data_IF_892198214795
#
_entry.id   IF_892198214795
#
_cell.length_a   1.000
_cell.length_b   1.000
_cell.length_c   1.000
_cell.angle_alpha   90.00
_cell.angle_beta   90.00
_cell.angle_gamma   90.00
#
_symmetry.space_group_name_H-M   'P 1'
#
loop_
_entity.id
_entity.type
_entity.pdbx_description
1 polymer ?
#
# COMPACT_ATOMS: atom_id res chain seq x y z
N UNK A 1 -1.22 -4.83 -1.88
CA UNK A 1 -0.15 -4.81 -1.05
C UNK A 1 -0.84 -5.55 -0.11
N UNK A 2 0.84 -6.40 1.00
CA UNK A 2 0.44 -7.46 1.64
C UNK A 2 0.11 -7.01 3.30
N UNK A 3 -0.94 -7.65 3.58
CA UNK A 3 -1.35 -7.48 4.89
C UNK A 3 -1.01 -8.58 5.58
N UNK A 4 -0.99 -8.64 7.12
CA UNK A 4 -0.63 -9.86 7.73
C UNK A 4 -1.69 -11.14 7.61
N UNK A 5 -2.59 -11.15 7.39
CA UNK A 5 -3.77 -12.19 6.84
C UNK A 5 -3.49 -12.37 5.47
N UNK A 6 -3.20 -11.87 4.32
CA UNK A 6 -3.73 -11.86 3.08
C UNK A 6 -2.94 -10.43 2.53
N UNK A 7 -3.17 -10.48 1.25
CA UNK A 7 -3.00 -9.24 -0.14
C UNK A 7 -4.10 -8.88 -0.22
N UNK A 8 -4.46 -7.55 0.11
CA UNK A 8 -5.63 -6.63 -0.48
C UNK A 8 -4.98 -5.57 -1.22
N UNK A 9 -5.87 -5.10 -1.48
CA UNK A 9 -6.18 -3.66 -2.56
C UNK A 9 -7.03 -2.75 -2.14
N UNK A 10 -6.59 -0.99 -2.44
CA UNK A 10 -7.96 -0.20 -2.05
C UNK A 10 -8.06 0.65 -2.85
N UNK A 11 -8.91 1.17 -3.44
CA UNK A 11 -9.46 1.34 -4.60
C UNK A 11 -10.41 2.65 -4.09
N UNK A 12 -10.56 3.89 -4.96
CA UNK A 12 -11.13 4.88 -4.76
C UNK A 12 -12.66 4.72 -3.99
N UNK A 13 -13.01 5.83 -2.87
CA UNK A 13 -14.02 5.54 -1.88
C UNK A 13 -14.15 4.28 -0.86
N UNK A 14 -12.39 3.55 -0.73
CA UNK A 14 -12.87 2.33 0.39
C UNK A 14 -13.41 3.05 1.64
N UNK A 15 -14.13 2.36 2.27
CA UNK A 15 -14.25 2.94 3.92
C UNK A 15 -12.98 3.14 4.73
N UNK A 16 -13.30 3.53 5.24
CA UNK A 16 -11.88 3.97 6.64
C UNK A 16 -11.44 2.76 7.26
N UNK A 17 -10.09 2.51 7.26
CA UNK A 17 -9.44 1.57 7.86
C UNK A 17 -7.93 1.31 7.86
N UNK A 18 -7.39 0.95 8.98
CA UNK A 18 -6.30 0.78 9.71
C UNK A 18 -5.54 -1.00 9.25
N UNK A 19 -4.75 -1.09 8.75
CA UNK A 19 -4.12 -2.49 8.64
C UNK A 19 -2.55 -2.12 9.07
N UNK A 20 -2.12 -3.32 9.58
CA UNK A 20 -0.96 -3.31 9.45
C UNK A 20 -0.50 -4.47 8.01
N UNK A 21 0.89 -4.07 7.64
CA UNK A 21 1.33 -4.27 6.95
C UNK A 21 2.88 -5.54 7.09
N UNK A 22 3.26 -6.86 6.48
CA UNK A 22 4.41 -7.23 7.16
C UNK A 22 5.22 -7.30 5.51
N UNK A 23 6.58 -7.80 5.60
CA UNK A 23 7.19 -7.46 4.32
C UNK A 23 6.81 -7.99 2.99
N UNK A 24 7.17 -7.29 2.22
CA UNK A 24 6.62 -7.41 0.62
C UNK A 24 6.49 -5.85 0.12
N UNK A 25 6.21 -6.82 -1.08
CA UNK A 25 5.58 -5.50 -2.30
C UNK A 25 3.98 -5.05 -2.31
N UNK A 26 4.71 -4.01 -2.39
CA UNK A 26 3.51 -2.53 -2.54
C UNK A 26 3.66 -2.29 -4.05
N UNK A 27 2.31 -1.97 -4.67
CA UNK A 27 2.11 -1.83 -6.00
C UNK A 27 0.97 -0.42 -5.87
N UNK A 28 1.37 0.66 -6.52
CA UNK A 28 0.89 1.98 -6.37
C UNK A 28 0.66 2.19 -8.31
N UNK A 29 -0.40 1.96 -8.73
CA UNK A 29 -1.06 3.04 -10.10
C UNK A 29 -0.93 4.15 -10.03
N UNK A 30 -0.09 4.98 -10.45
CA UNK A 30 -0.52 5.92 -10.88
C UNK A 30 -1.68 7.33 -11.59
N UNK A 31 -1.66 5.89 -12.78
CA UNK A 31 -2.62 6.34 -14.02
C UNK A 31 -3.27 5.21 -14.15
N UNK A 32 -4.63 5.59 -15.30
CA UNK A 32 -4.95 4.32 -16.04
C UNK A 32 -4.19 3.80 -17.03
N UNK A 33 -2.80 4.40 -18.05
CA UNK A 33 -2.23 4.26 -18.52
C UNK A 33 -0.93 3.09 -18.01
N UNK A 34 -1.79 1.94 -16.79
CA UNK A 34 -0.69 1.33 -16.21
C UNK A 34 0.68 1.83 -15.77
N UNK A 35 1.39 3.08 -15.78
CA UNK A 35 2.33 3.41 -14.97
C UNK A 35 2.58 2.85 -13.37
N UNK A 36 2.99 1.67 -13.29
CA UNK A 36 2.73 1.25 -11.81
C UNK A 36 4.25 1.63 -11.38
N UNK A 37 3.92 1.80 -9.96
CA UNK A 37 5.32 2.27 -9.37
C UNK A 37 5.42 1.22 -8.23
N UNK A 38 6.38 0.43 -7.87
CA UNK A 38 6.30 -0.99 -7.38
C UNK A 38 7.56 -0.50 -6.03
N UNK A 39 7.11 -0.65 -4.38
CA UNK A 39 8.13 -0.20 -3.43
C UNK A 39 7.90 -1.60 -2.84
N UNK A 40 9.34 -2.21 -2.29
CA UNK A 40 9.83 -3.21 -1.24
C UNK A 40 9.30 -2.76 -0.10
N UNK A 41 8.82 -3.06 0.87
CA UNK A 41 8.61 -2.46 2.15
C UNK A 41 9.11 -3.54 2.99
N UNK A 42 9.79 -3.54 4.50
CA UNK A 42 10.24 -3.97 5.81
C UNK A 42 8.91 -4.60 6.44
N UNK A 43 8.00 -3.73 6.79
CA UNK A 43 6.88 -3.83 7.14
C UNK A 43 6.28 -2.64 8.14
N UNK A 44 5.15 -2.13 8.24
CA UNK A 44 4.67 -1.05 8.71
C UNK A 44 3.25 -1.58 9.09
N UNK A 45 2.83 -0.50 8.64
CA UNK A 45 1.12 -0.01 8.89
C UNK A 45 0.64 0.76 7.23
N UNK A 46 -0.46 -0.01 7.08
CA UNK A 46 -1.52 1.32 6.44
C UNK A 46 -2.91 2.44 7.10
N UNK A 47 -2.99 2.95 6.64
CA UNK A 47 -4.05 4.08 6.93
C UNK A 47 -4.99 4.41 6.02
N UNK A 48 -6.69 4.24 5.68
CA UNK A 48 -7.15 4.46 4.68
C UNK A 48 -8.26 5.57 5.47
N UNK A 49 -8.31 6.74 5.45
CA UNK A 49 -9.44 7.85 5.90
C UNK A 49 -9.32 8.82 4.69
N UNK A 50 -10.64 9.70 4.66
CA UNK A 50 -10.70 10.44 3.77
C UNK A 50 -10.24 10.32 2.53
N UNK A 51 -10.71 9.17 1.51
CA UNK A 51 -10.44 9.00 0.53
C UNK A 51 -8.44 9.02 0.58
N UNK A 52 -7.95 9.27 1.15
CA UNK A 52 -6.41 9.19 1.55
C UNK A 52 -5.81 7.91 2.24
N UNK A 53 -4.85 7.48 1.17
CA UNK A 53 -4.24 6.11 1.70
C UNK A 53 -2.96 7.07 2.42
N UNK A 54 -2.48 6.77 3.42
CA UNK A 54 -1.15 6.93 4.30
C UNK A 54 -0.52 5.68 4.48
N UNK A 55 0.33 5.31 4.20
CA UNK A 55 1.49 3.80 4.35
C UNK A 55 2.51 4.92 5.03
N UNK A 56 3.16 4.18 5.98
CA UNK A 56 3.94 4.33 7.02
C UNK A 56 5.06 3.02 7.32
N UNK A 57 5.86 2.70 7.22
CA UNK A 57 6.89 1.89 7.14
C UNK A 57 8.17 1.85 7.59
N UNK A 58 9.05 0.86 8.26
CA UNK A 58 10.55 0.79 8.52
C UNK A 58 11.50 1.12 7.86
N UNK A 59 11.46 0.64 6.68
CA UNK A 59 11.90 1.27 5.67
C UNK A 59 11.09 0.72 4.26
N UNK A 60 11.41 1.12 2.67
CA UNK A 60 10.98 1.20 1.62
C UNK A 60 12.19 1.25 0.61
N UNK A 61 12.46 0.69 -0.31
CA UNK A 61 12.92 0.45 -1.35
C UNK A 61 11.85 0.92 -2.51
N UNK A 62 12.29 1.50 -3.43
CA UNK A 62 12.23 2.02 -4.54
C UNK A 62 12.59 1.19 -5.88
N UNK A 63 11.50 -0.01 -6.42
CA UNK A 63 12.01 -0.47 -8.16
C UNK A 63 10.81 0.55 -9.03
N UNK A 64 11.81 0.94 -9.91
CA UNK A 64 11.44 1.66 -10.42
C UNK A 64 10.70 0.35 -12.27
#
# INVERSE_FOLDING_TARGET
>A
MPGISGSFEVLDKHAPLVSALKAGRVKVLRDKQNHTATFDIQGGFVEVLNNKVTVLVEGATSNE
#
